data_IF_724659768014
#
_entry.id   IF_724659768014
#
_cell.length_a   1.000
_cell.length_b   1.000
_cell.length_c   1.000
_cell.angle_alpha   90.00
_cell.angle_beta   90.00
_cell.angle_gamma   90.00
#
_symmetry.space_group_name_H-M   'P 1'
#
loop_
_entity.id
_entity.type
_entity.pdbx_description
1 polymer ?
#
# COMPACT_ATOMS: atom_id res chain seq x y z
N UNK A 1 -44.37 16.63 1.23
CA UNK A 1 -43.09 17.30 1.10
C UNK A 1 -41.53 15.81 1.14
N UNK A 2 -41.34 15.69 -0.05
CA UNK A 2 -39.66 14.75 -0.28
C UNK A 2 -38.34 15.52 0.11
N UNK A 3 -37.88 14.92 1.40
CA UNK A 3 -36.73 15.98 1.25
C UNK A 3 -35.33 15.76 -0.30
N UNK A 4 -34.95 16.34 -0.66
CA UNK A 4 -34.34 16.45 -1.56
C UNK A 4 -32.85 16.33 -0.97
N UNK A 5 -32.20 15.33 -1.12
CA UNK A 5 -30.57 15.36 0.03
C UNK A 5 -29.77 16.24 -1.38
N UNK A 6 -29.49 17.14 -1.07
CA UNK A 6 -28.37 17.56 -1.95
C UNK A 6 -27.23 17.13 -1.77
N UNK A 7 -26.84 16.38 -1.89
CA UNK A 7 -25.32 15.84 -1.96
C UNK A 7 -24.40 16.81 -2.61
N UNK A 8 -23.59 17.79 -2.03
CA UNK A 8 -22.61 18.37 -2.67
C UNK A 8 -21.66 17.85 -2.52
N UNK A 9 -21.37 16.79 -3.42
CA UNK A 9 -19.79 16.13 -3.54
C UNK A 9 -18.72 17.01 -4.16
N UNK A 10 -18.14 17.34 -3.80
CA UNK A 10 -16.55 18.24 -4.41
C UNK A 10 -15.82 17.71 -4.91
N UNK A 11 -16.07 17.98 -6.15
CA UNK A 11 -14.94 17.18 -7.30
C UNK A 11 -13.26 17.24 -6.91
N UNK A 12 -12.90 18.14 -5.54
CA UNK A 12 -11.95 17.87 -5.07
C UNK A 12 -11.46 16.81 -4.34
N UNK A 13 -12.58 16.04 -3.42
CA UNK A 13 -12.21 14.96 -2.75
C UNK A 13 -12.68 13.10 -3.46
N UNK A 14 -12.76 13.50 -4.80
CA UNK A 14 -13.58 12.32 -5.83
C UNK A 14 -11.83 11.92 -6.89
N UNK A 15 -11.50 12.07 -6.43
CA UNK A 15 -9.84 11.55 -7.91
C UNK A 15 -8.68 11.35 -6.79
N UNK A 16 -8.30 10.03 -7.34
CA UNK A 16 -7.12 10.47 -6.44
C UNK A 16 -5.79 11.15 -7.52
N UNK A 17 -4.72 11.53 -6.38
CA UNK A 17 -4.00 12.47 -6.55
C UNK A 17 -3.15 11.78 -7.55
N UNK A 18 -3.64 12.23 -9.11
CA UNK A 18 -3.20 11.96 -10.25
C UNK A 18 -1.64 11.68 -10.19
N UNK A 19 -0.84 11.27 -9.13
CA UNK A 19 0.64 11.03 -8.97
C UNK A 19 1.53 9.92 -8.32
N UNK A 20 0.65 9.68 -7.36
CA UNK A 20 1.07 8.32 -6.73
C UNK A 20 0.28 6.91 -6.49
N UNK A 21 1.30 6.45 -7.13
CA UNK A 21 1.01 4.73 -6.87
C UNK A 21 0.87 4.22 -5.87
N UNK A 22 -0.26 3.63 -5.12
CA UNK A 22 0.05 3.13 -4.19
C UNK A 22 -0.03 1.38 -3.57
N UNK A 23 -0.23 0.75 -2.39
CA UNK A 23 -0.03 -0.29 -1.80
C UNK A 23 -0.27 -0.56 -0.48
N UNK A 24 0.14 -1.94 -0.10
CA UNK A 24 0.33 -1.99 1.37
C UNK A 24 0.86 -3.05 1.67
N UNK A 25 1.71 -2.75 3.34
CA UNK A 25 2.59 -3.02 3.60
C UNK A 25 2.64 -3.76 4.89
N UNK A 26 2.66 -5.13 5.43
CA UNK A 26 2.57 -5.60 6.78
C UNK A 26 4.16 -4.71 7.68
N UNK A 27 3.05 -3.72 8.24
CA UNK A 27 4.19 -2.60 9.32
C UNK A 27 4.77 -3.39 10.63
N UNK A 28 5.74 -3.55 10.12
CA UNK A 28 7.01 -4.79 10.97
C UNK A 28 7.50 -3.40 12.20
N UNK A 29 6.88 -2.30 11.75
CA UNK A 29 7.81 -1.17 12.71
C UNK A 29 9.08 -1.05 12.73
N UNK A 30 10.21 -1.37 11.88
CA UNK A 30 11.23 -1.67 10.71
C UNK A 30 11.76 -0.03 10.95
N UNK A 31 13.00 0.00 11.17
CA UNK A 31 13.83 1.44 10.49
C UNK A 31 13.57 2.09 9.18
N UNK A 32 13.47 3.34 9.06
CA UNK A 32 13.18 3.58 7.56
C UNK A 32 14.34 3.11 6.61
N UNK A 33 13.83 2.90 5.20
CA UNK A 33 15.15 2.19 4.35
C UNK A 33 14.95 0.56 4.59
N UNK A 34 13.98 0.04 5.54
CA UNK A 34 13.40 -1.25 5.46
C UNK A 34 13.46 -2.04 4.37
N UNK A 35 13.43 -3.08 3.30
CA UNK A 35 13.56 -3.85 2.34
C UNK A 35 11.71 -4.54 2.86
N UNK A 36 10.85 -4.20 2.02
CA UNK A 36 9.55 -5.18 2.86
C UNK A 36 8.92 -5.32 1.28
N UNK A 37 8.00 -6.43 1.63
CA UNK A 37 6.89 -6.76 0.47
C UNK A 37 5.58 -5.54 0.36
N UNK A 38 5.96 -5.13 -0.76
CA UNK A 38 4.21 -4.60 -0.80
C UNK A 38 3.41 -4.78 -2.30
N UNK A 39 2.19 -5.32 -1.38
CA UNK A 39 0.55 -5.69 -1.39
C UNK A 39 0.07 -4.79 -2.90
N UNK A 40 -0.85 -5.49 -3.22
CA UNK A 40 -1.39 -4.60 -4.13
C UNK A 40 -2.34 -4.02 -3.69
N UNK A 41 -3.68 -5.41 -2.57
CA UNK A 41 -4.69 -5.11 -2.06
C UNK A 41 -4.04 -5.31 -0.07
N UNK A 42 -4.86 -4.35 0.22
CA UNK A 42 -4.97 -4.83 2.15
C UNK A 42 -5.31 -6.46 2.05
N UNK A 43 -6.45 -6.69 1.21
CA UNK A 43 -6.70 -8.38 1.81
C UNK A 43 -5.30 -9.35 0.97
N UNK A 44 -4.75 -8.73 0.58
CA UNK A 44 -3.25 -9.94 -0.06
C UNK A 44 -2.33 -9.74 0.78
N UNK A 45 -2.39 -8.60 1.62
CA UNK A 45 -1.41 -8.36 3.04
C UNK A 45 -1.24 -8.94 4.22
N UNK A 46 -3.01 -9.00 4.36
CA UNK A 46 -3.70 -9.78 5.63
C UNK A 46 -3.41 -11.18 5.24
N UNK A 47 -3.81 -11.72 3.84
CA UNK A 47 -3.01 -13.21 3.51
C UNK A 47 -1.95 -13.39 4.11
N UNK A 48 -1.35 -12.71 3.61
CA UNK A 48 0.39 -13.17 3.72
C UNK A 48 0.73 -13.16 5.09
N UNK A 49 0.24 -11.90 5.91
CA UNK A 49 0.51 -11.94 7.04
C UNK A 49 0.24 -13.40 8.11
N UNK A 50 -1.48 -13.30 7.66
CA UNK A 50 -1.49 -14.42 8.83
C UNK A 50 -0.73 -15.79 8.24
N UNK A 51 -0.29 -16.21 7.09
CA UNK A 51 0.29 -16.87 6.50
C UNK A 51 1.73 -17.77 7.10
N UNK A 52 2.05 -16.22 7.40
CA UNK A 52 3.44 -16.24 8.05
C UNK A 52 3.61 -16.08 9.48
N UNK A 53 2.28 -15.88 10.46
CA UNK A 53 2.51 -15.62 11.70
C UNK A 53 2.41 -14.66 12.22
N UNK A 54 2.48 -13.20 11.30
CA UNK A 54 2.66 -12.01 11.59
C UNK A 54 1.07 -11.27 12.49
N UNK A 55 0.17 -12.09 12.63
CA UNK A 55 -0.83 -11.41 12.88
C UNK A 55 -0.93 -9.59 14.09
N UNK A 56 0.18 -9.94 14.93
CA UNK A 56 0.38 -8.78 15.70
C UNK A 56 1.04 -7.45 14.99
N UNK A 57 1.19 -7.62 13.92
CA UNK A 57 1.34 -6.05 13.06
C UNK A 57 0.58 -5.97 12.16
N UNK A 58 0.51 -4.30 11.70
CA UNK A 58 -0.33 -3.58 11.58
C UNK A 58 -0.23 -3.45 9.84
N UNK A 59 -1.35 -3.87 8.96
CA UNK A 59 -0.97 -3.55 7.48
C UNK A 59 -1.44 -2.10 7.62
N UNK A 60 -0.60 -1.59 6.91
CA UNK A 60 -0.45 0.12 6.66
C UNK A 60 -0.22 0.33 4.65
N UNK A 61 -1.05 1.49 4.51
CA UNK A 61 -1.28 1.72 3.22
C UNK A 61 0.71 2.63 3.08
N UNK A 62 1.02 2.18 1.80
CA UNK A 62 2.31 3.34 1.55
C UNK A 62 2.14 3.43 -0.11
N UNK A 63 2.58 4.93 -0.25
CA UNK A 63 2.68 5.38 -1.43
C UNK A 63 4.15 5.73 -2.21
N UNK A 64 4.11 5.85 -3.56
CA UNK A 64 5.55 5.83 -3.98
C UNK A 64 5.07 6.96 -5.40
N UNK A 65 6.24 7.02 -5.76
CA UNK A 65 6.44 8.32 -7.50
C UNK A 65 6.23 7.20 -8.10
N UNK A 66 6.54 6.42 -8.10
CA UNK A 66 7.12 4.97 -9.44
C UNK A 66 6.06 4.11 -9.32
N UNK A 67 5.73 3.79 -10.50
CA UNK A 67 4.65 2.72 -10.73
C UNK A 67 5.16 1.28 -10.07
N UNK A 68 4.37 0.80 -9.25
CA UNK A 68 4.22 -0.50 -9.08
C UNK A 68 4.07 -1.29 -9.82
N UNK A 69 4.77 -2.69 -10.61
CA UNK A 69 5.14 -3.70 -11.21
C UNK A 69 4.34 -4.74 -10.51
N UNK A 70 3.06 -4.68 -10.61
CA UNK A 70 2.66 -6.37 -9.92
C UNK A 70 2.89 -7.70 -10.60
N UNK A 71 2.95 -8.32 -9.36
CA UNK A 71 3.09 -10.15 -10.31
C UNK A 71 2.24 -10.86 -8.90
N UNK A 72 1.67 -12.33 -9.46
CA UNK A 72 0.75 -12.97 -8.54
C UNK A 72 1.99 -14.40 -8.44
N UNK A 73 2.08 -14.77 -7.04
CA UNK A 73 2.66 -15.29 -6.18
C UNK A 73 2.27 -16.51 -6.95
N UNK A 74 3.44 -17.45 -7.27
CA UNK A 74 3.65 -18.44 -8.06
C UNK A 74 3.90 -19.93 -6.43
N UNK A 75 4.21 -19.39 -5.57
CA UNK A 75 4.08 -20.22 -4.16
C UNK A 75 2.79 -20.62 -3.57
N UNK A 76 3.25 -21.14 -2.16
CA UNK A 76 2.58 -22.21 -1.75
C UNK A 76 1.25 -21.10 -1.28
N UNK A 77 1.37 -19.96 -1.33
CA UNK A 77 0.39 -18.59 -1.06
C UNK A 77 0.10 -18.46 -2.55
N UNK A 78 -0.80 -19.28 -2.96
CA UNK A 78 -1.60 -18.81 -4.18
C UNK A 78 -2.40 -17.49 -4.19
N UNK A 79 -3.06 -16.80 -5.28
CA UNK A 79 -3.56 -15.79 -5.38
C UNK A 79 -3.61 -14.28 -4.49
N UNK A 80 -2.15 -14.64 -4.06
CA UNK A 80 -1.53 -13.07 -3.68
C UNK A 80 -1.03 -12.14 -4.78
N UNK A 81 -1.17 -11.02 -4.97
CA UNK A 81 -0.55 -10.25 -5.85
C UNK A 81 0.47 -9.06 -4.93
N UNK A 82 1.61 -9.25 -5.51
CA UNK A 82 2.78 -8.11 -4.86
C UNK A 82 3.20 -7.93 -5.56
N UNK A 83 4.44 -6.68 -5.36
CA UNK A 83 5.67 -5.65 -5.63
C UNK A 83 6.41 -7.07 -6.66
N UNK A 84 6.97 -6.81 -7.81
CA UNK A 84 7.68 -7.84 -8.63
C UNK A 84 9.10 -7.47 -7.48
N UNK A 85 8.99 -6.62 -7.62
CA UNK A 85 10.46 -6.25 -6.27
C UNK A 85 9.82 -5.76 -4.70
N UNK A 86 11.22 -5.77 -3.99
CA UNK A 86 11.12 -5.38 -2.66
C UNK A 86 10.93 -3.69 -2.59
N UNK A 87 10.50 -3.16 -1.73
CA UNK A 87 10.55 -1.78 -1.40
C UNK A 87 10.77 -1.58 -0.34
N UNK A 88 11.69 -0.55 -0.57
CA UNK A 88 12.31 0.25 0.76
C UNK A 88 11.17 1.24 1.21
N UNK A 89 10.78 0.80 2.16
CA UNK A 89 9.47 1.59 3.29
C UNK A 89 10.19 2.97 4.18
N UNK A 90 9.54 3.95 3.96
CA UNK A 90 9.85 5.39 4.86
C UNK A 90 8.52 5.45 5.66
N UNK A 91 9.24 6.20 6.47
CA UNK A 91 8.17 6.83 7.65
C UNK A 91 7.49 8.61 7.15
N UNK A 92 8.31 9.09 6.26
CA UNK A 92 7.97 10.27 5.88
C UNK A 92 8.52 10.61 4.36
N UNK A 93 7.56 11.16 3.65
CA UNK A 93 7.96 11.63 2.24
C UNK A 93 9.10 12.59 2.25
N UNK A 94 9.49 13.36 2.80
CA UNK A 94 11.10 14.01 3.35
C UNK A 94 12.15 13.08 2.36
N UNK A 95 12.23 11.74 2.52
CA UNK A 95 13.21 10.68 1.90
C UNK A 95 13.35 11.46 0.07
N UNK A 96 14.85 11.10 -0.41
CA UNK A 96 14.29 11.24 -2.20
C UNK A 96 13.53 10.00 -2.43
N UNK A 97 12.74 10.32 -3.46
CA UNK A 97 11.93 9.61 -4.06
C UNK A 97 12.82 8.57 -4.82
N UNK A 98 12.60 7.29 -5.24
CA UNK A 98 13.26 6.58 -6.33
C UNK A 98 12.27 5.32 -6.85
N UNK A 99 12.26 4.51 -7.63
CA UNK A 99 12.13 3.33 -8.41
C UNK A 99 11.16 2.38 -7.52
N UNK A 100 11.74 1.62 -6.47
CA UNK A 100 11.45 1.35 -5.04
C UNK A 100 11.28 1.96 -3.87
N UNK A 101 11.30 3.00 -3.96
CA UNK A 101 10.72 3.81 -2.33
C UNK A 101 9.25 3.79 -1.90
N UNK A 102 8.90 3.61 -0.71
CA UNK A 102 7.44 3.85 -0.35
C UNK A 102 7.65 4.71 0.95
N UNK A 103 6.32 5.44 1.16
CA UNK A 103 6.44 6.16 1.99
C UNK A 103 5.06 6.06 3.07
N UNK A 104 4.77 5.83 4.23
CA UNK A 104 3.54 4.98 5.08
C UNK A 104 2.95 6.42 4.85
N UNK A 105 1.52 6.08 4.21
CA UNK A 105 0.31 6.81 4.56
C UNK A 105 0.37 8.05 5.54
N UNK A 106 -0.33 8.88 6.08
CA UNK A 106 -0.22 9.34 6.96
C UNK A 106 -1.38 9.67 7.63
#
# INVERSE_FOLDING_TARGET
MRPLFITVACDRCDGPSERDWCGYVVWRKRPSGSQEYVFRTRADADRWKRANGLEDFDVRMVYTDASINWRESQGTLQDIVFADRLFEIYHDVRYRPAVNRAHLAA
#
